data_IF_334979114723
#
_entry.id   IF_334979114723
#
_cell.length_a   1.000
_cell.length_b   1.000
_cell.length_c   1.000
_cell.angle_alpha   90.00
_cell.angle_beta   90.00
_cell.angle_gamma   90.00
#
_symmetry.space_group_name_H-M   'P 1'
#
loop_
_entity.id
_entity.type
_entity.pdbx_description
1 polymer ?
#
# COMPACT_ATOMS: atom_id res chain seq x y z
N UNK A 1 19.14 12.84 1.22
CA UNK A 1 18.22 11.56 1.42
C UNK A 1 16.36 12.04 1.16
N UNK A 2 15.67 11.38 0.63
CA UNK A 2 14.21 12.22 0.32
C UNK A 2 13.59 11.81 1.49
N UNK A 3 13.44 12.86 2.36
CA UNK A 3 11.81 12.56 3.80
C UNK A 3 10.88 12.27 3.27
N UNK A 4 10.61 11.22 4.07
CA UNK A 4 8.62 11.16 3.93
C UNK A 4 8.16 12.81 4.95
N UNK A 5 6.95 12.67 4.07
CA UNK A 5 6.28 13.98 4.64
C UNK A 5 5.65 13.68 5.65
N UNK A 6 5.30 12.47 5.73
CA UNK A 6 4.33 12.00 7.14
C UNK A 6 4.38 10.50 6.99
N UNK A 7 5.19 10.05 8.74
CA UNK A 7 4.78 9.35 8.93
C UNK A 7 4.29 8.92 10.30
N UNK A 8 3.45 8.02 10.17
CA UNK A 8 2.64 7.29 11.00
C UNK A 8 3.06 5.87 11.53
N UNK A 9 2.91 5.88 12.64
CA UNK A 9 2.55 4.34 13.74
C UNK A 9 1.42 3.73 13.86
N UNK A 10 0.96 2.90 14.11
CA UNK A 10 -0.12 2.03 14.84
C UNK A 10 0.73 0.75 15.42
N UNK A 11 0.14 0.97 16.69
CA UNK A 11 1.14 -0.04 17.63
C UNK A 11 -0.54 -0.61 18.57
N UNK A 12 -1.04 -2.04 18.04
CA UNK A 12 -1.42 -2.43 19.31
C UNK A 12 -0.70 -3.69 19.73
N UNK A 13 -1.23 -4.48 20.36
CA UNK A 13 -0.85 -5.42 21.59
C UNK A 13 -0.29 -6.40 20.65
N UNK A 14 -0.62 -7.13 19.42
CA UNK A 14 -0.21 -7.89 18.50
C UNK A 14 -0.02 -7.76 17.56
N UNK A 15 -0.36 -5.61 16.84
CA UNK A 15 0.35 -5.67 15.84
C UNK A 15 1.09 -4.26 15.50
N UNK A 16 2.25 -4.47 15.33
CA UNK A 16 3.33 -3.01 14.64
C UNK A 16 3.08 -2.47 13.08
N UNK A 17 2.29 -1.14 12.68
CA UNK A 17 1.89 -1.19 11.78
C UNK A 17 2.74 0.10 11.40
N UNK A 18 3.13 0.37 10.18
CA UNK A 18 3.69 1.69 9.38
C UNK A 18 2.80 2.00 8.73
N UNK A 19 2.91 3.65 8.17
CA UNK A 19 1.80 4.14 7.32
C UNK A 19 2.88 5.45 6.69
N UNK A 20 3.04 5.92 5.79
CA UNK A 20 4.10 6.50 5.63
C UNK A 20 4.01 7.07 4.05
N UNK A 21 3.59 9.07 3.81
CA UNK A 21 3.09 9.47 2.47
C UNK A 21 4.25 10.16 2.23
N UNK A 22 4.61 10.62 0.68
CA UNK A 22 5.41 11.76 0.12
C UNK A 22 4.61 12.04 -1.20
N UNK A 23 4.91 13.40 -1.27
CA UNK A 23 4.33 13.91 -2.77
C UNK A 23 5.60 14.53 -3.26
N UNK A 24 5.73 13.93 -4.80
CA UNK A 24 6.73 13.77 -5.47
C UNK A 24 6.05 14.59 -6.71
N UNK A 25 6.48 16.33 -6.35
CA UNK A 25 5.29 17.05 -7.38
C UNK A 25 4.48 16.60 -7.44
N UNK A 26 3.49 16.34 -8.49
CA UNK A 26 2.15 16.21 -8.94
C UNK A 26 1.88 13.95 -8.53
N UNK A 27 3.21 13.66 -8.14
CA UNK A 27 2.46 12.01 -7.72
C UNK A 27 2.78 12.22 -6.12
N UNK A 28 1.40 11.29 -5.20
CA UNK A 28 1.37 10.91 -4.41
C UNK A 28 1.72 9.61 -4.09
N UNK A 29 3.22 9.17 -3.02
CA UNK A 29 3.49 8.32 -3.27
C UNK A 29 3.48 7.56 -1.38
N UNK A 30 2.53 6.32 -1.23
CA UNK A 30 2.03 6.06 0.05
C UNK A 30 2.99 4.36 -0.09
N UNK A 31 3.44 4.62 1.38
CA UNK A 31 4.14 2.85 1.82
C UNK A 31 3.25 2.84 2.63
N UNK A 32 3.09 1.81 3.06
CA UNK A 32 2.12 1.10 4.11
C UNK A 32 2.43 -0.24 4.28
N UNK A 33 2.74 -0.62 5.38
CA UNK A 33 3.02 -2.11 6.07
C UNK A 33 2.81 -2.75 7.74
N UNK A 34 3.40 -3.72 8.16
CA UNK A 34 3.64 -4.12 9.08
C UNK A 34 5.12 -4.16 9.45
N UNK A 35 5.31 -3.03 10.94
CA UNK A 35 6.76 -3.10 11.15
C UNK A 35 7.59 -4.55 11.24
N UNK A 36 8.37 -4.39 10.19
CA UNK A 36 9.07 -5.52 10.17
C UNK A 36 8.67 -6.55 9.13
N UNK A 37 7.82 -6.08 8.29
CA UNK A 37 7.83 -6.78 6.86
C UNK A 37 8.10 -5.33 5.81
N UNK A 38 8.49 -5.86 4.64
CA UNK A 38 8.58 -4.91 3.36
C UNK A 38 7.57 -4.06 3.28
N UNK A 39 5.80 -4.33 3.39
CA UNK A 39 4.83 -3.28 3.69
C UNK A 39 4.64 -3.18 1.81
N UNK A 40 3.45 -2.38 1.16
CA UNK A 40 3.30 -2.13 0.42
C UNK A 40 3.49 -0.87 0.16
N UNK A 41 3.69 -0.47 -1.03
CA UNK A 41 3.76 0.88 -1.71
C UNK A 41 2.70 1.21 -2.95
N UNK A 42 1.87 2.39 -2.87
CA UNK A 42 1.53 2.56 -3.47
C UNK A 42 1.32 4.37 -4.57
N UNK A 43 2.21 4.57 -6.01
CA UNK A 43 2.30 5.72 -6.37
C UNK A 43 0.84 5.87 -6.87
N UNK A 44 0.67 7.07 -6.68
CA UNK A 44 -1.24 7.83 -7.23
C UNK A 44 -0.45 9.28 -7.88
N UNK A 45 -0.51 9.39 -9.18
CA UNK A 45 -0.52 10.65 -9.72
C UNK A 45 -1.94 11.31 -10.05
N UNK A 46 -2.07 12.69 -9.61
CA UNK A 46 -2.35 13.82 -9.90
C UNK A 46 -2.39 14.81 -11.05
N UNK A 47 -3.64 15.69 -11.05
CA UNK A 47 -3.18 16.56 -11.91
C UNK A 47 -2.81 17.83 -11.60
N UNK A 48 -2.42 18.19 -10.21
CA UNK A 48 -2.09 19.12 -9.33
C UNK A 48 -1.15 18.79 -8.69
N UNK A 49 0.23 19.42 -8.14
CA UNK A 49 0.55 19.27 -6.94
C UNK A 49 -0.02 19.65 -6.12
N UNK A 50 -0.50 20.76 -5.97
CA UNK A 50 -2.12 21.28 -5.05
C UNK A 50 -2.77 19.97 -4.51
N UNK A 51 -3.20 19.16 -5.63
CA UNK A 51 -4.29 17.80 -4.96
C UNK A 51 -3.52 17.14 -4.59
N UNK A 52 -2.29 16.52 -4.95
CA UNK A 52 -1.58 15.28 -4.39
C UNK A 52 -1.12 15.76 -2.62
N UNK A 53 -0.87 17.13 -2.07
CA UNK A 53 -0.81 17.24 -1.10
C UNK A 53 -2.18 17.12 -0.16
N UNK A 54 -3.39 18.16 -0.93
CA UNK A 54 -3.96 17.77 -0.20
C UNK A 54 -5.06 16.68 0.25
N UNK A 55 -4.65 15.71 -0.52
CA UNK A 55 -5.10 14.31 -0.58
C UNK A 55 -3.90 13.50 0.48
N UNK A 56 -2.90 13.45 0.25
CA UNK A 56 -1.70 13.34 1.08
C UNK A 56 -2.50 13.97 2.85
N UNK A 57 -3.07 14.77 3.12
CA UNK A 57 -3.16 15.35 4.19
C UNK A 57 -4.39 14.53 4.63
N UNK A 58 -5.65 14.93 4.02
CA UNK A 58 -6.56 13.92 4.25
C UNK A 58 -6.42 12.24 4.86
N UNK A 59 -5.59 12.01 3.53
CA UNK A 59 -5.43 10.15 4.26
C UNK A 59 -4.57 10.00 5.23
N UNK A 60 -3.94 11.40 6.09
CA UNK A 60 -3.11 11.18 7.10
C UNK A 60 -4.07 11.30 8.39
N UNK A 61 -4.98 12.46 8.12
CA UNK A 61 -6.02 12.97 8.84
C UNK A 61 -7.17 11.48 9.30
N UNK A 62 -7.24 10.72 8.47
CA UNK A 62 -7.95 9.20 8.19
C UNK A 62 -7.73 8.44 9.04
N UNK A 63 -6.04 8.16 8.42
CA UNK A 63 -5.44 7.04 9.75
C UNK A 63 -5.04 7.49 11.31
N UNK A 64 -5.09 8.99 11.50
CA UNK A 64 -4.96 9.82 12.87
C UNK A 64 -6.12 9.12 13.54
N UNK A 65 -7.22 9.58 12.71
CA UNK A 65 -8.58 9.38 13.57
C UNK A 65 -8.47 7.54 13.69
N UNK A 66 -8.22 7.05 13.11
CA UNK A 66 -8.21 5.59 13.30
C UNK A 66 -6.99 5.23 14.39
N UNK A 67 -6.35 5.79 15.19
CA UNK A 67 -5.41 5.62 16.08
C UNK A 67 -4.01 5.61 15.60
N UNK A 68 -3.85 6.06 14.20
CA UNK A 68 -2.26 6.00 14.61
C UNK A 68 -1.47 7.05 14.90
N UNK A 69 -0.15 6.75 15.45
CA UNK A 69 0.29 8.27 16.59
C UNK A 69 1.66 8.37 14.88
N UNK A 70 1.92 9.50 15.18
CA UNK A 70 3.03 10.27 14.88
C UNK A 70 4.59 9.77 14.98
N UNK A 71 5.01 8.76 13.84
CA UNK A 71 6.23 8.16 14.15
C UNK A 71 7.28 9.21 13.83
N UNK A 72 7.61 9.21 15.16
CA UNK A 72 9.14 10.73 15.64
C UNK A 72 9.98 10.78 13.77
N UNK A 73 9.13 12.10 13.08
CA UNK A 73 9.89 12.09 11.83
C UNK A 73 9.19 13.29 10.69
N UNK A 74 8.70 14.49 11.85
CA UNK A 74 8.48 15.80 11.51
C UNK A 74 7.19 15.92 11.08
N UNK A 75 6.99 17.44 11.02
CA UNK A 75 7.14 18.12 12.05
C UNK A 75 6.10 18.50 13.36
N UNK A 76 5.86 18.72 14.24
CA UNK A 76 5.39 18.90 15.50
C UNK A 76 5.22 20.93 15.66
N UNK A 77 4.52 21.15 15.11
CA UNK A 77 3.96 22.44 16.01
C UNK A 77 2.13 22.57 15.77
N UNK A 78 1.52 22.20 17.02
CA UNK A 78 0.74 23.07 17.83
C UNK A 78 0.00 23.75 17.27
N UNK A 79 -1.63 24.08 16.90
CA UNK A 79 -2.72 24.82 17.68
C UNK A 79 -4.13 24.62 16.99
N UNK A 80 -4.85 23.86 17.58
CA UNK A 80 -5.56 24.11 18.14
C UNK A 80 -7.61 24.93 16.78
N UNK A 81 -8.48 24.19 17.29
CA UNK A 81 -9.88 24.32 16.61
C UNK A 81 -10.42 24.22 15.30
N UNK A 82 -11.53 24.27 14.85
CA UNK A 82 -12.71 23.80 15.90
C UNK A 82 -13.72 22.61 14.63
N UNK A 83 -14.91 22.33 15.56
CA UNK A 83 -15.51 21.25 15.10
C UNK A 83 -16.43 21.32 14.29
N UNK A 84 -17.28 20.61 13.36
CA UNK A 84 -17.91 20.28 12.80
C UNK A 84 -18.05 21.26 11.34
N UNK A 85 -18.31 19.90 10.17
CA UNK A 85 -19.50 19.89 9.46
C UNK A 85 -19.30 18.60 8.64
N UNK A 86 -19.79 17.09 8.89
CA UNK A 86 -19.95 16.96 8.07
C UNK A 86 -21.47 17.00 7.54
N UNK A 87 -21.86 17.05 5.72
CA UNK A 87 -22.21 15.60 5.33
C UNK A 87 -21.77 15.33 3.98
N UNK A 88 -21.51 14.30 3.44
CA UNK A 88 -21.68 13.31 2.32
C UNK A 88 -22.11 14.40 0.94
N UNK A 89 -21.64 13.93 -0.54
CA UNK A 89 -21.97 13.28 -1.21
C UNK A 89 -20.71 12.76 -2.20
N UNK A 90 -20.26 12.03 -2.37
CA UNK A 90 -20.04 11.17 -3.79
C UNK A 90 -20.04 9.83 -3.55
N UNK A 91 -21.17 9.02 -3.61
CA UNK A 91 -21.30 7.72 -4.06
C UNK A 91 -20.30 7.30 -5.40
N UNK A 92 -20.43 5.72 -5.31
CA UNK A 92 -19.14 5.22 -5.53
C UNK A 92 -19.09 4.76 -6.88
N UNK A 93 -18.20 4.93 -7.45
CA UNK A 93 -17.36 4.19 -9.05
C UNK A 93 -17.02 3.02 -7.81
N UNK A 94 -17.56 1.36 -7.97
CA UNK A 94 -17.14 0.85 -7.27
C UNK A 94 -15.92 0.00 -7.08
N UNK A 95 -15.18 -0.01 -6.12
CA UNK A 95 -13.63 -1.23 -6.45
C UNK A 95 -14.35 -2.13 -6.71
N UNK A 96 -13.77 -2.30 -8.45
CA UNK A 96 -13.86 -3.92 -9.19
C UNK A 96 -12.54 -4.62 -8.52
N UNK A 97 -12.08 -4.48 -7.59
CA UNK A 97 -10.75 -5.08 -6.84
C UNK A 97 -11.28 -6.11 -5.96
N UNK A 98 -10.73 -7.00 -6.07
CA UNK A 98 -11.27 -8.81 -4.93
C UNK A 98 -9.73 -9.39 -4.66
N UNK A 99 -9.67 -9.03 -3.10
CA UNK A 99 -8.07 -9.97 -2.79
C UNK A 99 -9.00 -10.97 -2.56
N UNK A 100 -8.02 -12.12 -2.85
CA UNK A 100 -8.00 -13.94 -2.18
C UNK A 100 -6.87 -14.27 -1.65
N UNK A 101 -6.88 -14.54 -0.83
CA UNK A 101 -5.89 -15.12 0.46
C UNK A 101 -6.45 -16.51 0.34
N UNK A 102 -5.35 -17.41 -0.72
CA UNK A 102 -5.18 -18.59 -0.19
C UNK A 102 -4.04 -19.02 0.41
N UNK A 103 -4.06 -20.37 1.13
CA UNK A 103 -3.58 -20.75 2.35
C UNK A 103 -3.10 -22.25 1.83
N UNK A 104 -2.02 -22.42 1.37
CA UNK A 104 -1.54 -23.77 1.26
C UNK A 104 -0.71 -24.10 1.88
N UNK A 105 -0.77 -24.69 2.82
CA UNK A 105 0.04 -25.26 4.07
C UNK A 105 1.08 -23.70 4.52
N UNK A 106 2.68 -24.12 4.74
CA UNK A 106 3.13 -23.12 4.86
C UNK A 106 3.47 -21.89 3.79
N UNK A 107 2.80 -21.81 2.75
CA UNK A 107 2.48 -20.80 1.95
C UNK A 107 1.53 -20.48 1.84
N UNK A 108 1.32 -18.87 1.65
CA UNK A 108 0.17 -18.13 1.33
C UNK A 108 0.35 -17.32 -0.06
N UNK A 109 -0.65 -17.18 -1.07
CA UNK A 109 -1.17 -16.85 -2.13
C UNK A 109 -1.79 -16.14 -1.85
N UNK A 110 -1.32 -14.63 -1.96
CA UNK A 110 -2.40 -13.32 -2.18
C UNK A 110 -2.70 -12.79 -3.65
N UNK A 111 -3.57 -12.93 -3.99
CA UNK A 111 -4.27 -12.49 -5.42
C UNK A 111 -4.96 -11.40 -5.49
N UNK A 112 -4.77 -10.08 -6.25
CA UNK A 112 -5.64 -8.89 -6.18
C UNK A 112 -5.93 -9.17 -7.36
N UNK A 113 -7.17 -8.84 -7.57
CA UNK A 113 -7.86 -8.60 -9.09
C UNK A 113 -8.27 -7.62 -9.27
N UNK A 114 -8.67 -6.74 -9.69
CA UNK A 114 -8.73 -5.53 -10.67
C UNK A 114 -9.28 -5.47 -12.01
N UNK A 115 -10.37 -5.00 -12.15
CA UNK A 115 -10.87 -4.74 -13.28
C UNK A 115 -10.96 -3.23 -13.70
N UNK A 116 -10.56 -2.57 -14.83
CA UNK A 116 -10.22 -1.34 -15.55
C UNK A 116 -10.53 -1.59 -17.06
N UNK A 117 -11.71 -0.56 -17.09
CA UNK A 117 -12.12 -0.90 -18.91
C UNK A 117 -12.57 -2.41 -19.42
N UNK A 118 -11.45 -2.92 -19.90
CA UNK A 118 -11.53 -4.11 -20.54
C UNK A 118 -10.16 -4.63 -20.09
N UNK A 119 -9.54 -4.10 -18.91
CA UNK A 119 -8.10 -5.00 -18.97
C UNK A 119 -8.99 -5.61 -17.29
N UNK A 120 -8.85 -6.87 -17.21
CA UNK A 120 -8.18 -7.58 -15.98
C UNK A 120 -6.74 -7.42 -15.48
N UNK A 121 -6.42 -6.65 -14.17
CA UNK A 121 -5.13 -6.72 -13.62
C UNK A 121 -5.34 -7.48 -12.68
N UNK A 122 -4.28 -8.64 -12.51
CA UNK A 122 -4.03 -9.71 -11.95
C UNK A 122 -2.64 -9.49 -11.04
N UNK A 123 -2.58 -9.43 -9.65
CA UNK A 123 -1.86 -9.17 -8.74
C UNK A 123 -1.21 -10.44 -8.47
N UNK A 124 -0.18 -11.54 -7.94
CA UNK A 124 0.10 -12.62 -7.45
C UNK A 124 0.80 -12.20 -6.22
N UNK A 125 1.08 -12.52 -5.50
CA UNK A 125 2.15 -12.43 -4.41
C UNK A 125 2.13 -13.51 -3.67
N UNK A 126 3.31 -14.63 -3.80
CA UNK A 126 3.19 -15.99 -2.83
C UNK A 126 4.27 -15.78 -1.66
N UNK A 127 4.05 -15.73 -0.75
CA UNK A 127 4.52 -16.19 0.53
C UNK A 127 5.21 -17.37 0.78
N UNK A 128 6.87 -17.28 1.02
CA UNK A 128 6.96 -18.86 1.41
C UNK A 128 8.09 -18.26 2.51
N UNK A 129 7.90 -19.38 3.36
CA UNK A 129 8.43 -19.32 4.79
C UNK A 129 9.73 -18.58 4.51
N UNK A 130 10.68 -18.89 3.57
CA UNK A 130 11.87 -18.09 3.37
C UNK A 130 12.27 -17.60 2.50
N UNK A 131 13.30 -16.48 2.63
CA UNK A 131 13.77 -16.10 0.94
C UNK A 131 14.60 -17.42 0.69
N UNK A 132 14.85 -17.99 0.63
CA UNK A 132 15.87 -18.98 -0.40
C UNK A 132 14.85 -20.27 -0.62
N UNK A 133 13.44 -20.06 -0.43
CA UNK A 133 12.58 -20.94 -0.50
C UNK A 133 11.51 -20.62 -1.63
N UNK A 134 11.37 -18.66 -1.50
CA UNK A 134 10.73 -17.76 -2.78
C UNK A 134 12.11 -17.95 -3.69
N UNK A 135 13.66 -17.85 -3.59
CA UNK A 135 14.01 -17.97 -4.74
C UNK A 135 13.84 -19.20 -5.44
N UNK A 136 14.11 -20.05 -5.28
CA UNK A 136 13.95 -21.32 -5.68
C UNK A 136 12.63 -21.73 -6.41
N UNK A 137 11.98 -21.23 -6.04
CA UNK A 137 10.44 -21.13 -6.94
C UNK A 137 10.27 -20.41 -7.79
N UNK A 138 11.28 -19.28 -7.86
CA UNK A 138 11.35 -18.45 -8.81
C UNK A 138 11.93 -18.93 -10.07
N UNK A 139 13.32 -19.40 -9.59
CA UNK A 139 13.63 -20.67 -10.39
C UNK A 139 12.88 -21.90 -11.39
N UNK A 140 12.03 -22.18 -10.33
CA UNK A 140 11.58 -23.42 -10.89
C UNK A 140 10.44 -22.88 -11.76
N UNK A 141 9.77 -21.90 -11.23
CA UNK A 141 9.30 -21.34 -12.68
C UNK A 141 9.12 -20.93 -13.86
N UNK A 142 10.61 -19.96 -13.15
CA UNK A 142 11.19 -20.01 -14.63
C UNK A 142 11.87 -20.72 -15.67
N UNK A 143 12.04 -21.92 -14.93
CA UNK A 143 12.58 -22.90 -15.61
C UNK A 143 11.50 -23.94 -16.53
N UNK A 144 10.39 -24.00 -15.81
CA UNK A 144 9.14 -24.50 -16.06
C UNK A 144 8.79 -23.85 -17.31
N UNK A 145 8.28 -22.43 -17.46
CA UNK A 145 8.37 -21.61 -18.40
C UNK A 145 9.27 -21.54 -19.67
N UNK A 146 10.04 -21.51 -19.73
CA UNK A 146 11.65 -21.68 -20.17
C UNK A 146 11.61 -23.04 -21.31
N UNK A 147 11.06 -24.40 -20.51
CA UNK A 147 10.95 -25.72 -20.77
C UNK A 147 9.53 -25.83 -21.90
N UNK A 148 8.51 -24.88 -21.58
CA UNK A 148 7.39 -24.81 -22.18
C UNK A 148 7.46 -23.33 -23.61
N UNK A 149 8.98 -23.17 -23.93
CA UNK A 149 9.27 -22.15 -24.84
C UNK A 149 9.10 -20.89 -24.79
N UNK A 150 8.69 -20.52 -23.57
CA UNK A 150 8.40 -18.65 -23.14
C UNK A 150 9.62 -18.45 -22.58
N UNK A 151 10.04 -17.44 -23.08
CA UNK A 151 11.57 -16.76 -22.84
C UNK A 151 11.01 -15.53 -22.28
N UNK A 152 11.85 -15.29 -21.13
CA UNK A 152 11.67 -13.96 -20.86
C UNK A 152 11.98 -12.66 -21.46
N UNK A 153 11.72 -11.78 -21.80
CA UNK A 153 11.76 -10.45 -22.53
C UNK A 153 12.69 -9.62 -21.56
#
# INVERSE_FOLDING_TARGET
MSEWQVSLIFQDSKSNKFWRARCLGNSLEVNFGRIGAQGQSQAKRYDSPEDAARELEKQAREKYKKGYVDGDGGPSETSASTASTAPASATPAAPQQCTLVLALGERRLELRLSVEGNALHTHGVEHYPDASAAEAALAQVRAALEAEGYRPQ
#
